data_IF_254039331797
#
_entry.id   IF_254039331797
#
_cell.length_a   1.000
_cell.length_b   1.000
_cell.length_c   1.000
_cell.angle_alpha   90.00
_cell.angle_beta   90.00
_cell.angle_gamma   90.00
#
_symmetry.space_group_name_H-M   'P 1'
#
loop_
_entity.id
_entity.type
_entity.pdbx_description
1 polymer ?
#
# COMPACT_ATOMS: atom_id res chain seq x y z
N UNK A 1 -19.66 -3.26 22.96
CA UNK A 1 -18.96 -4.45 22.39
C UNK A 1 -18.26 -3.82 20.97
N UNK A 2 -19.43 -3.21 19.99
CA UNK A 2 -18.91 -2.72 18.76
C UNK A 2 -17.85 -1.87 18.37
N UNK A 3 -18.10 -0.82 19.37
CA UNK A 3 -16.87 0.44 19.48
C UNK A 3 -15.46 -0.18 19.63
N UNK A 4 -15.38 -1.35 20.81
CA UNK A 4 -14.51 -1.85 20.96
C UNK A 4 -13.65 -2.44 20.20
N UNK A 5 -14.89 -3.34 19.52
CA UNK A 5 -14.09 -4.14 18.87
C UNK A 5 -13.42 -3.16 17.31
N UNK A 6 -14.26 -2.22 17.07
CA UNK A 6 -13.91 -1.00 16.18
C UNK A 6 -12.92 -0.57 16.24
N UNK A 7 -12.35 -0.05 17.86
CA UNK A 7 -11.06 0.60 17.95
C UNK A 7 -9.27 -0.57 17.91
N UNK A 8 -10.22 -2.14 17.93
CA UNK A 8 -9.05 -3.13 18.44
C UNK A 8 -8.69 -3.35 16.93
N UNK A 9 -9.48 -2.88 15.70
CA UNK A 9 -9.29 -3.10 14.54
C UNK A 9 -8.11 -2.36 14.24
N UNK A 10 -8.07 -0.97 14.66
CA UNK A 10 -7.32 0.46 14.06
C UNK A 10 -6.25 -0.07 14.57
N UNK A 11 -5.87 -0.28 16.04
CA UNK A 11 -4.54 -0.57 16.56
C UNK A 11 -4.27 -1.39 15.89
N UNK A 12 -4.95 -2.59 15.16
CA UNK A 12 -4.59 -3.46 14.50
C UNK A 12 -3.89 -3.21 13.10
N UNK A 13 -4.37 -2.27 12.48
CA UNK A 13 -3.71 -1.84 11.67
C UNK A 13 -3.04 -0.97 11.51
N UNK A 14 -2.84 0.06 12.49
CA UNK A 14 -1.54 0.90 12.71
C UNK A 14 -0.27 0.17 13.03
N UNK A 15 -0.38 -1.31 14.31
CA UNK A 15 0.44 -2.15 14.21
C UNK A 15 0.83 -2.97 12.66
N UNK A 16 -0.04 -3.12 12.15
CA UNK A 16 0.70 -3.24 10.55
C UNK A 16 1.52 -2.75 9.80
N UNK A 17 0.97 -1.78 9.20
CA UNK A 17 1.49 -0.61 8.99
C UNK A 17 3.30 -0.49 9.71
N UNK A 18 3.45 -0.23 11.25
CA UNK A 18 4.44 -0.29 11.64
C UNK A 18 5.60 -1.12 11.31
N UNK A 19 4.59 -2.76 11.11
CA UNK A 19 5.64 -4.13 10.67
C UNK A 19 6.24 -3.62 9.22
N UNK A 20 5.24 -2.87 8.52
CA UNK A 20 5.44 -2.47 7.21
C UNK A 20 7.10 -1.62 6.97
N UNK A 21 6.62 -0.71 7.74
CA UNK A 21 7.70 0.20 7.95
C UNK A 21 8.88 0.09 8.31
N UNK A 22 8.96 -1.19 9.55
CA UNK A 22 9.95 -2.14 9.62
C UNK A 22 10.87 -2.71 8.55
N UNK A 23 10.09 -3.46 7.98
CA UNK A 23 10.52 -4.29 7.21
C UNK A 23 11.02 -3.47 5.50
N UNK A 24 10.60 -2.91 5.16
CA UNK A 24 10.96 -1.37 4.19
C UNK A 24 12.32 -0.88 4.80
N UNK A 25 12.35 -0.57 6.35
CA UNK A 25 13.73 0.27 7.23
C UNK A 25 14.89 -1.32 6.77
N UNK A 26 14.80 -2.51 7.07
CA UNK A 26 15.65 -3.56 7.27
C UNK A 26 16.17 -3.62 5.67
N UNK A 27 14.75 -3.98 4.45
CA UNK A 27 14.95 -4.01 3.44
C UNK A 27 16.72 -3.15 2.37
N UNK A 28 16.18 -1.53 3.03
CA UNK A 28 17.27 -0.50 3.12
C UNK A 28 18.35 -0.48 3.12
N UNK A 29 18.19 -1.23 4.30
CA UNK A 29 19.46 -1.04 5.16
C UNK A 29 20.48 -2.08 4.91
N UNK A 30 19.62 -3.48 4.75
CA UNK A 30 20.86 -4.23 4.16
C UNK A 30 21.06 -4.20 3.06
N UNK A 31 20.32 -3.78 1.56
CA UNK A 31 20.37 -3.88 0.36
C UNK A 31 21.34 -2.94 -0.06
N UNK A 32 21.49 -1.46 0.55
CA UNK A 32 21.43 -0.53 0.64
C UNK A 32 20.43 0.33 -1.12
N UNK A 33 19.29 -0.03 -1.01
CA UNK A 33 18.62 0.24 -2.04
C UNK A 33 17.04 0.17 -1.31
N UNK A 34 15.88 1.10 -1.78
CA UNK A 34 14.58 1.16 -2.14
C UNK A 34 14.24 -0.22 -2.67
N UNK A 35 13.12 -0.34 -2.64
CA UNK A 35 12.32 -1.25 -3.65
C UNK A 35 12.19 -1.13 -5.40
N UNK A 36 12.29 -2.10 -5.77
CA UNK A 36 12.25 -1.46 -7.22
C UNK A 36 10.85 -1.37 -7.68
N UNK A 37 10.45 -0.68 -8.63
CA UNK A 37 9.28 -1.11 -9.32
C UNK A 37 9.16 -2.23 -10.44
N UNK A 38 10.20 -2.75 -10.69
CA UNK A 38 10.31 -4.08 -11.66
C UNK A 38 10.61 -4.99 -10.81
N UNK A 39 10.88 -4.93 -9.84
CA UNK A 39 11.51 -6.35 -9.05
C UNK A 39 10.45 -7.35 -8.72
N UNK A 40 10.79 -8.38 -8.86
CA UNK A 40 10.21 -9.55 -8.28
C UNK A 40 9.26 -10.01 -9.65
N UNK A 41 9.52 -9.55 -10.80
CA UNK A 41 8.34 -10.17 -12.16
C UNK A 41 7.12 -9.94 -11.98
N UNK A 42 7.36 -8.26 -11.15
CA UNK A 42 6.38 -7.32 -11.48
C UNK A 42 5.20 -7.49 -10.25
N UNK A 43 5.97 -8.03 -8.89
CA UNK A 43 5.15 -8.13 -7.78
C UNK A 43 5.73 -6.55 -6.91
N UNK A 44 6.18 -5.85 -7.26
CA UNK A 44 6.42 -4.21 -6.77
C UNK A 44 7.48 -4.47 -5.90
N UNK A 45 6.99 -3.49 -4.49
CA UNK A 45 7.60 -3.52 -2.74
C UNK A 45 7.38 -4.98 -2.00
N UNK A 46 6.08 -5.56 -2.80
CA UNK A 46 5.43 -6.44 -1.79
C UNK A 46 6.47 -8.20 -1.46
N UNK A 47 7.53 -8.21 -3.08
CA UNK A 47 7.90 -9.20 -2.75
C UNK A 47 9.72 -8.81 -2.19
N UNK A 48 10.07 -7.72 -2.41
CA UNK A 48 11.08 -6.84 -1.96
C UNK A 48 11.31 -6.95 -0.65
N UNK A 49 10.35 -6.89 0.07
CA UNK A 49 9.94 -6.69 1.64
C UNK A 49 9.68 -7.75 2.30
N UNK A 50 8.79 -8.66 1.61
CA UNK A 50 8.29 -9.93 2.04
C UNK A 50 9.14 -11.02 3.25
N UNK A 51 10.57 -11.14 3.03
CA UNK A 51 11.21 -11.38 3.86
C UNK A 51 12.09 -10.76 5.08
N UNK A 52 11.27 -9.56 5.02
CA UNK A 52 11.90 -8.44 6.27
C UNK A 52 10.69 -7.85 6.87
N UNK A 53 9.30 -8.34 6.72
CA UNK A 53 8.56 -8.22 7.72
C UNK A 53 8.45 -9.90 8.78
N UNK A 54 7.15 -10.06 9.13
CA UNK A 54 6.67 -11.43 10.26
C UNK A 54 6.71 -12.33 9.13
N UNK A 55 6.50 -12.61 8.32
CA UNK A 55 6.69 -13.58 7.24
C UNK A 55 4.86 -14.15 6.89
N UNK A 56 4.43 -13.11 7.17
CA UNK A 56 2.87 -13.34 7.23
C UNK A 56 2.59 -12.35 5.95
N UNK A 57 1.51 -12.71 5.24
CA UNK A 57 0.72 -11.55 3.92
C UNK A 57 -0.16 -11.38 4.90
N UNK A 58 -0.68 -11.80 6.09
CA UNK A 58 -1.42 -10.77 6.75
C UNK A 58 -1.18 -9.68 7.10
N UNK A 59 -0.21 -8.89 6.98
CA UNK A 59 0.19 -7.65 7.21
C UNK A 59 -0.23 -6.75 6.78
N UNK A 60 -0.26 -7.30 5.14
CA UNK A 60 -0.30 -6.33 4.49
C UNK A 60 -2.06 -6.13 4.13
N UNK A 61 -3.01 -6.74 5.04
CA UNK A 61 -4.45 -6.53 5.10
C UNK A 61 -4.31 -6.08 6.45
N UNK A 62 -5.55 -4.85 6.45
CA UNK A 62 -5.82 -4.00 7.18
C UNK A 62 -7.38 -5.38 8.13
N UNK A 63 -7.79 -5.33 9.36
CA UNK A 63 -8.69 -6.19 9.58
C UNK A 63 -9.84 -5.93 9.16
N UNK A 64 -10.84 -5.17 9.06
CA UNK A 64 -11.78 -4.18 8.60
C UNK A 64 -11.41 -4.24 6.93
N UNK A 65 -11.00 -3.96 6.46
CA UNK A 65 -10.60 -4.51 4.54
C UNK A 65 -9.97 -5.84 4.01
N UNK A 66 -10.71 -7.14 4.48
CA UNK A 66 -10.12 -7.98 4.31
C UNK A 66 -9.87 -8.63 2.34
N UNK A 67 -9.62 -9.67 2.10
CA UNK A 67 -10.20 -9.85 0.18
C UNK A 67 -11.39 -10.01 0.30
N UNK A 68 -12.21 -9.39 -0.50
CA UNK A 68 -13.51 -9.80 -1.22
C UNK A 68 -13.03 -10.23 -2.87
N UNK A 69 -13.96 -10.99 -3.24
CA UNK A 69 -13.99 -11.40 -4.85
C UNK A 69 -13.96 -9.94 -5.71
N UNK A 70 -12.70 -8.99 -5.29
CA UNK A 70 -13.11 -7.63 -6.30
C UNK A 70 -11.37 -7.52 -6.15
N UNK A 71 -10.93 -6.52 -7.83
CA UNK A 71 -9.42 -6.28 -8.27
C UNK A 71 -9.29 -5.19 -7.47
N UNK A 72 -10.31 -4.03 -7.39
CA UNK A 72 -9.91 -3.00 -6.87
C UNK A 72 -9.81 -2.95 -5.00
N UNK A 73 -9.31 -2.61 -4.21
CA UNK A 73 -9.27 -2.03 -2.76
C UNK A 73 -10.75 -1.52 -2.82
N UNK A 74 -11.40 -1.26 -1.51
CA UNK A 74 -12.00 0.02 -1.07
C UNK A 74 -12.11 0.14 0.82
N UNK A 75 -12.87 0.94 1.04
CA UNK A 75 -12.72 1.24 2.90
C UNK A 75 -13.11 -0.32 3.46
N UNK A 76 -13.35 -1.16 2.80
CA UNK A 76 -14.01 -2.65 3.22
C UNK A 76 -13.50 -3.65 2.42
N UNK A 77 -12.59 -3.45 1.80
CA UNK A 77 -11.77 -4.94 0.89
C UNK A 77 -10.36 -4.53 0.74
N UNK A 78 -9.58 -5.69 0.30
CA UNK A 78 -8.33 -5.52 0.33
C UNK A 78 -8.46 -5.62 -1.38
N UNK A 79 -7.43 -4.99 -2.26
CA UNK A 79 -6.72 -4.62 -3.58
C UNK A 79 -5.95 -5.95 -3.89
N UNK A 80 -5.88 -6.42 -5.21
CA UNK A 80 -5.26 -7.80 -5.77
C UNK A 80 -4.52 -7.02 -7.05
N UNK A 81 -3.42 -8.14 -6.73
CA UNK A 81 -2.31 -7.56 -7.47
C UNK A 81 -1.61 -9.30 -8.13
N UNK A 82 -1.96 -9.00 -9.89
CA UNK A 82 -1.23 -10.16 -10.41
C UNK A 82 -2.23 -11.68 -10.03
N UNK A 83 -1.94 -12.60 -10.64
CA UNK A 83 -3.00 -13.85 -10.65
C UNK A 83 -2.34 -14.93 -9.99
N UNK A 84 -1.53 -15.30 -9.07
CA UNK A 84 -0.69 -16.26 -8.44
C UNK A 84 -1.62 -16.49 -7.22
N UNK A 85 -2.26 -17.00 -6.90
CA UNK A 85 -3.00 -17.91 -5.68
C UNK A 85 -1.84 -18.47 -4.76
N UNK A 86 -2.65 -18.70 -3.53
CA UNK A 86 -1.68 -19.16 -2.76
C UNK A 86 -1.76 -20.72 -2.57
N UNK A 87 -0.86 -21.46 -2.89
CA UNK A 87 -0.44 -22.94 -2.48
C UNK A 87 -2.42 -23.94 -1.49
N UNK A 88 -3.06 -24.45 -2.30
CA UNK A 88 -4.03 -25.29 -1.89
C UNK A 88 -5.06 -24.39 -1.75
N UNK A 89 -5.44 -23.14 -2.53
CA UNK A 89 -6.26 -22.89 -2.21
C UNK A 89 -6.78 -21.53 -3.25
N UNK A 90 -8.34 -20.64 -3.88
CA UNK A 90 -8.25 -20.39 -4.52
C UNK A 90 -8.28 -18.98 -4.67
N UNK A 91 -7.27 -18.58 -3.67
CA UNK A 91 -7.22 -17.08 -2.98
C UNK A 91 -5.95 -16.18 -3.33
N UNK A 92 -6.45 -14.95 -4.36
CA UNK A 92 -4.76 -14.39 -4.66
C UNK A 92 -3.70 -14.56 -3.15
N UNK A 93 -2.31 -14.73 -3.72
CA UNK A 93 -1.29 -14.55 -3.00
C UNK A 93 -0.94 -12.95 -2.59
N UNK A 94 -1.10 -11.99 -4.17
CA UNK A 94 -0.49 -10.95 -3.53
C UNK A 94 -2.20 -9.98 -3.52
N UNK A 95 -2.61 -9.70 -2.01
CA UNK A 95 -3.83 -8.27 -1.34
C UNK A 95 -3.31 -8.00 -0.25
N UNK A 96 -3.71 -6.88 -0.28
CA UNK A 96 -3.37 -5.92 0.65
C UNK A 96 -4.22 -4.28 1.17
N UNK A 97 -4.16 -3.70 1.90
CA UNK A 97 -5.13 -2.75 2.78
C UNK A 97 -4.13 -1.52 2.40
N UNK A 98 -2.87 -1.67 2.01
CA UNK A 98 -2.21 -0.39 2.45
C UNK A 98 -1.19 -0.36 1.07
N UNK A 99 -1.01 1.04 0.62
CA UNK A 99 0.00 1.14 -0.35
C UNK A 99 1.29 1.61 -0.08
N UNK A 100 2.23 1.45 -0.62
CA UNK A 100 3.97 1.77 -0.67
C UNK A 100 3.72 3.48 -1.18
N UNK A 101 3.93 4.44 -0.67
CA UNK A 101 4.21 6.21 -1.01
C UNK A 101 5.35 5.91 -2.29
N UNK A 102 4.93 5.64 -3.65
CA UNK A 102 5.46 5.43 -4.78
C UNK A 102 6.84 6.19 -4.45
N UNK A 103 6.86 7.63 -4.57
CA UNK A 103 7.83 7.82 -3.86
C UNK A 103 9.09 7.13 -3.47
N UNK A 104 9.19 6.52 -2.99
CA UNK A 104 10.05 5.25 -2.50
C UNK A 104 10.29 4.26 -3.17
N UNK A 105 10.31 4.52 -4.38
CA UNK A 105 10.39 2.95 -4.78
C UNK A 105 11.97 3.79 -5.57
N UNK A 106 12.41 2.59 -6.02
CA UNK A 106 14.10 3.26 -6.67
C UNK A 106 14.47 4.20 -7.99
N UNK A 107 12.83 4.37 -8.06
CA UNK A 107 13.01 5.43 -9.30
C UNK A 107 12.98 4.74 -10.75
N UNK A 108 12.58 3.68 -10.90
CA UNK A 108 12.41 3.16 -11.98
C UNK A 108 11.16 2.57 -12.09
N UNK A 109 9.99 3.26 -11.93
CA UNK A 109 8.84 3.30 -12.44
C UNK A 109 8.41 3.62 -13.78
N UNK A 110 7.20 3.23 -14.92
CA UNK A 110 7.46 3.68 -16.04
C UNK A 110 6.81 5.39 -15.68
N UNK A 111 8.03 6.01 -16.65
CA UNK A 111 7.59 7.74 -17.03
C UNK A 111 6.75 7.62 -17.58
N UNK A 112 6.03 8.72 -17.27
CA UNK A 112 5.23 9.83 -18.50
C UNK A 112 4.00 9.20 -19.21
N UNK A 113 3.07 8.24 -18.60
CA UNK A 113 2.20 7.65 -19.34
C UNK A 113 1.17 7.92 -18.49
N UNK A 114 0.95 9.53 -18.34
CA UNK A 114 -0.20 10.03 -17.78
C UNK A 114 -0.47 9.90 -16.06
N UNK A 115 -0.38 8.14 -15.67
CA UNK A 115 -0.87 8.02 -14.54
C UNK A 115 0.27 8.31 -13.75
N UNK A 116 1.47 8.17 -13.87
CA UNK A 116 2.61 8.37 -13.20
C UNK A 116 3.68 9.66 -13.45
N UNK A 117 4.25 10.00 -12.17
CA UNK A 117 5.60 11.03 -12.41
C UNK A 117 7.06 11.09 -12.87
N UNK A 118 7.23 12.05 -12.64
CA UNK A 118 8.60 11.50 -13.19
C UNK A 118 9.41 11.09 -12.30
N UNK A 119 9.95 10.15 -12.52
CA UNK A 119 11.25 9.61 -11.62
C UNK A 119 12.26 10.22 -10.81
N UNK A 120 12.56 11.49 -11.30
CA UNK A 120 13.57 12.51 -10.80
C UNK A 120 13.62 12.85 -9.16
N UNK A 121 12.08 12.95 -8.49
CA UNK A 121 11.81 12.96 -7.41
C UNK A 121 11.86 12.06 -6.82
N UNK A 122 12.51 10.73 -6.95
CA UNK A 122 12.05 9.61 -6.16
C UNK A 122 13.41 9.72 -4.80
N UNK A 123 12.80 9.61 -3.39
CA UNK A 123 13.28 8.89 -2.38
C UNK A 123 14.24 7.68 -2.95
N UNK A 124 15.30 7.63 -3.02
CA UNK A 124 15.78 6.38 -3.38
C UNK A 124 16.71 6.02 -2.31
N UNK A 125 16.71 6.51 -1.02
CA UNK A 125 17.14 6.57 0.69
C UNK A 125 16.48 7.18 1.19
N UNK A 126 15.84 6.61 2.71
CA UNK A 126 15.64 7.56 3.38
C UNK A 126 15.79 8.90 3.60
N UNK A 127 17.29 8.81 3.68
CA UNK A 127 18.07 10.21 4.40
C UNK A 127 17.59 10.96 2.49
N UNK A 128 17.27 10.95 1.43
CA UNK A 128 16.22 11.88 0.43
C UNK A 128 15.21 12.87 1.16
N UNK A 129 14.63 12.25 1.64
CA UNK A 129 13.77 12.44 2.74
C UNK A 129 13.66 13.62 3.70
N UNK A 130 13.14 14.88 3.22
CA UNK A 130 13.84 15.98 4.06
C UNK A 130 12.75 16.14 5.40
N UNK A 131 11.54 15.56 5.18
CA UNK A 131 10.43 15.90 6.68
C UNK A 131 10.21 14.01 6.82
N UNK A 132 10.88 13.03 7.02
CA UNK A 132 10.65 12.06 7.74
C UNK A 132 9.09 12.29 8.27
N UNK A 133 8.64 12.32 9.15
CA UNK A 133 7.84 12.57 10.25
C UNK A 133 6.34 13.26 9.50
N UNK A 134 6.26 13.76 8.53
CA UNK A 134 5.58 14.56 7.29
C UNK A 134 5.80 13.35 5.92
N UNK A 135 6.70 12.28 5.77
CA UNK A 135 6.64 11.60 4.64
C UNK A 135 6.33 10.11 5.31
N UNK A 136 4.99 9.39 4.73
CA UNK A 136 5.01 7.97 5.23
C UNK A 136 4.81 7.19 4.17
N UNK A 137 5.98 6.00 4.38
CA UNK A 137 6.53 5.05 3.83
C UNK A 137 4.90 4.50 3.18
N UNK A 138 4.15 4.02 4.18
CA UNK A 138 2.89 3.11 4.07
C UNK A 138 1.99 3.95 4.35
N UNK A 139 0.92 3.96 3.69
CA UNK A 139 -0.61 4.23 4.02
C UNK A 139 -2.06 3.28 3.46
N UNK A 140 -2.92 4.11 4.43
CA UNK A 140 -4.25 3.14 3.66
C UNK A 140 -4.21 3.26 2.28
N UNK A 141 -4.87 2.51 1.65
CA UNK A 141 -4.73 2.31 0.27
C UNK A 141 -6.10 1.30 -0.95
N UNK A 142 -6.65 1.67 -1.14
CA UNK A 142 -7.65 1.32 -2.75
C UNK A 142 -6.71 0.25 -3.99
N UNK A 143 -5.18 0.82 -3.60
CA UNK A 143 -4.55 -0.11 -4.74
C UNK A 143 -3.15 -0.13 -4.10
N UNK A 144 -1.97 -0.79 -4.55
CA UNK A 144 -1.01 -1.02 -4.22
C UNK A 144 0.21 -0.24 -4.30
N UNK A 145 0.02 0.66 -4.93
CA UNK A 145 1.34 2.22 -4.73
C UNK A 145 0.18 3.23 -4.94
N UNK A 146 0.67 4.49 -4.73
CA UNK A 146 0.49 5.53 -5.02
C UNK A 146 1.61 6.62 -4.90
N UNK A 147 1.56 8.16 -5.94
CA UNK A 147 2.51 8.81 -5.90
C UNK A 147 1.62 10.02 -5.77
N UNK A 148 1.00 10.72 -4.25
CA UNK A 148 0.04 11.59 -4.06
C UNK A 148 1.06 12.91 -4.69
N UNK A 149 0.73 13.74 -5.09
CA UNK A 149 0.73 15.33 -5.35
C UNK A 149 0.13 16.41 -5.00
N UNK A 150 0.56 17.28 -4.60
CA UNK A 150 -0.13 18.98 -4.01
C UNK A 150 -1.48 19.11 -4.66
N UNK A 151 -1.44 18.61 -5.67
CA UNK A 151 -2.54 19.58 -6.78
C UNK A 151 -3.74 17.78 -7.11
N UNK A 152 -3.28 16.79 -6.39
CA UNK A 152 -4.11 15.92 -6.50
C UNK A 152 -5.46 15.82 -6.08
N UNK A 153 -6.52 15.91 -6.03
CA UNK A 153 -8.02 15.57 -6.06
C UNK A 153 -7.75 14.28 -4.61
N UNK A 154 -8.52 14.19 -3.69
CA UNK A 154 -9.29 13.12 -3.01
C UNK A 154 -10.41 12.42 -3.78
N UNK A 155 -9.89 11.33 -3.89
CA UNK A 155 -11.37 10.32 -4.09
C UNK A 155 -13.00 10.99 -4.00
N UNK A 156 -13.76 11.11 -5.30
CA UNK A 156 -14.84 11.34 -5.44
C UNK A 156 -15.95 10.65 -4.35
N UNK A 157 -15.24 9.28 -4.47
CA UNK A 157 -16.03 8.32 -4.00
C UNK A 157 -14.56 7.55 -2.55
N UNK A 158 -15.04 8.17 -1.22
CA UNK A 158 -13.91 7.75 0.14
C UNK A 158 -14.40 6.40 0.58
N UNK A 159 -15.61 5.49 -0.01
CA UNK A 159 -14.96 4.35 0.06
C UNK A 159 -14.79 3.39 -1.30
N UNK A 160 -14.72 3.75 -2.22
CA UNK A 160 -14.17 2.94 -3.31
C UNK A 160 -12.62 3.46 -3.58
N UNK A 161 -12.55 4.47 -2.98
CA UNK A 161 -11.47 5.46 -4.12
C UNK A 161 -11.48 5.39 -5.40
N UNK A 162 -10.23 6.05 -6.11
CA UNK A 162 -9.99 5.84 -8.01
C UNK A 162 -8.54 5.23 -7.75
N UNK A 163 -8.53 4.25 -8.75
CA UNK A 163 -7.61 3.59 -9.53
C UNK A 163 -6.91 4.39 -10.57
N UNK A 164 -7.96 4.98 -11.44
CA UNK A 164 -7.96 5.79 -13.01
C UNK A 164 -7.89 7.17 -12.97
N UNK A 165 -8.52 7.78 -11.79
CA UNK A 165 -8.05 9.66 -12.13
C UNK A 165 -6.37 9.87 -12.03
N UNK A 166 -5.90 9.19 -11.24
CA UNK A 166 -4.52 9.56 -11.14
C UNK A 166 -4.00 8.40 -10.94
N UNK A 167 -2.53 8.07 -10.39
CA UNK A 167 -2.01 7.15 -9.60
C UNK A 167 -1.59 7.99 -8.18
N UNK A 168 -2.61 8.89 -7.52
CA UNK A 168 -2.06 10.07 -6.72
C UNK A 168 -3.29 9.22 -5.43
N UNK A 169 -3.77 10.86 -4.93
CA UNK A 169 -4.57 11.22 -3.75
C UNK A 169 -5.72 10.58 -3.90
N UNK A 170 -6.28 9.67 -4.98
CA UNK A 170 -7.77 9.18 -5.01
C UNK A 170 -7.19 7.53 -4.70
N UNK A 171 -6.39 7.19 -4.97
CA UNK A 171 -5.78 5.77 -3.97
C UNK A 171 -6.12 5.66 -2.90
N UNK A 172 -5.54 6.36 -1.81
CA UNK A 172 -5.16 6.95 -0.83
C UNK A 172 -6.17 7.70 0.24
N UNK A 173 -7.24 8.57 0.19
CA UNK A 173 -8.12 8.76 0.45
C UNK A 173 -9.19 8.08 0.59
N UNK A 174 -9.43 7.17 1.43
CA UNK A 174 -10.72 6.49 1.84
C UNK A 174 -10.94 6.50 3.30
N UNK A 175 -12.02 6.34 3.46
CA UNK A 175 -13.05 6.46 4.76
C UNK A 175 -12.75 4.93 5.67
N UNK A 176 -11.99 4.51 5.47
CA UNK A 176 -11.74 3.43 6.01
C UNK A 176 -11.42 3.57 7.84
N UNK A 177 -12.32 2.54 8.72
CA UNK A 177 -12.80 2.85 9.89
C UNK A 177 -13.95 3.52 10.14
N UNK A 178 -14.48 4.57 9.48
CA UNK A 178 -15.17 5.11 9.41
C UNK A 178 -16.21 5.07 9.08
N UNK A 179 -16.80 4.02 7.97
CA UNK A 179 -17.77 3.95 7.59
C UNK A 179 -17.87 1.93 7.94
N UNK A 180 -18.98 0.92 8.65
CA UNK A 180 -18.95 -0.13 9.24
C UNK A 180 -18.62 -1.28 7.45
N UNK A 181 -18.27 -2.02 7.97
CA UNK A 181 -18.62 -3.25 7.33
C UNK A 181 -19.71 -3.76 6.87
N UNK A 182 -20.34 -3.51 6.43
CA UNK A 182 -21.71 -3.92 5.54
C UNK A 182 -21.45 -5.57 5.34
N UNK A 183 -22.65 -5.98 6.63
CA UNK A 183 -22.84 -7.61 6.47
C UNK A 183 -22.80 -7.90 5.28
#
# INVERSE_FOLDING_TARGET
>A
MAKAKSKAGEIKCLSNLKQLGLGFFMYSNQTGKTPSYNMGNGKLWMESIGEYYSKTDAIRLCPTAIYKKRKTGSSTSAWVWGSELRKGTREPKWTGSYALNGWFYSGDWPNGAGLFPLVRNAFRLDTDVRYPSQSPIFCDSMWVDAWPQERDRCASNLALGNAGENAGMARITLARHKYPASE
#
